data_IF_599012862444
#
_entry.id   IF_599012862444
#
_cell.length_a   1.000
_cell.length_b   1.000
_cell.length_c   1.000
_cell.angle_alpha   90.00
_cell.angle_beta   90.00
_cell.angle_gamma   90.00
#
_symmetry.space_group_name_H-M   'P 1'
#
loop_
_entity.id
_entity.type
_entity.pdbx_description
1 polymer ?
#
# COMPACT_ATOMS: atom_id res chain seq x y z
N UNK A 1 -16.75 -2.01 11.15
CA UNK A 1 -15.41 -2.14 11.07
C UNK A 1 -16.04 -0.94 10.13
N UNK A 2 -15.55 0.83 10.38
CA UNK A 2 -16.03 2.17 9.42
C UNK A 2 -14.19 2.39 8.84
N UNK A 3 -14.69 2.16 7.10
CA UNK A 3 -13.82 2.53 6.46
C UNK A 3 -13.64 3.95 6.21
N UNK A 4 -12.31 4.40 5.96
CA UNK A 4 -11.68 5.66 5.78
C UNK A 4 -12.45 6.36 4.02
N UNK A 5 -12.64 7.73 5.15
CA UNK A 5 -12.66 8.28 3.54
C UNK A 5 -11.49 8.13 2.65
N UNK A 6 -11.57 8.81 1.16
CA UNK A 6 -10.74 8.10 0.39
C UNK A 6 -9.07 9.07 0.68
N UNK A 7 -9.47 10.34 0.48
CA UNK A 7 -8.57 11.68 1.32
C UNK A 7 -7.79 10.66 2.86
N UNK A 8 -8.74 10.43 3.70
CA UNK A 8 -7.91 10.03 4.73
C UNK A 8 -6.96 8.62 4.95
N UNK A 9 -7.43 7.24 3.75
CA UNK A 9 -6.54 7.04 3.47
C UNK A 9 -5.46 6.72 2.37
N UNK A 10 -6.24 7.36 2.30
CA UNK A 10 -4.24 8.68 0.79
C UNK A 10 -3.28 9.28 1.98
N UNK A 11 -3.32 10.03 2.50
CA UNK A 11 -2.90 10.60 3.75
C UNK A 11 -2.42 8.85 4.61
N UNK A 12 -2.80 8.40 5.05
CA UNK A 12 -2.30 7.14 6.05
C UNK A 12 -1.60 6.43 5.10
N UNK A 13 -1.59 6.38 3.67
CA UNK A 13 -0.32 6.00 3.08
C UNK A 13 0.43 6.86 2.88
N UNK A 14 1.05 7.99 2.10
CA UNK A 14 2.21 9.04 1.71
C UNK A 14 2.79 9.25 2.93
N UNK A 15 1.72 9.37 3.98
CA UNK A 15 2.79 10.31 5.28
C UNK A 15 3.99 9.60 5.82
N UNK A 16 3.74 8.65 6.38
CA UNK A 16 4.86 7.44 6.52
C UNK A 16 5.83 7.34 5.41
N UNK A 17 5.23 7.20 3.96
CA UNK A 17 6.53 7.00 2.85
C UNK A 17 7.02 7.86 2.61
N UNK A 18 6.39 9.57 2.61
CA UNK A 18 7.05 10.42 2.63
C UNK A 18 8.39 10.93 3.54
N UNK A 19 9.02 10.04 4.42
CA UNK A 19 10.16 10.34 5.50
C UNK A 19 11.06 9.00 5.27
N UNK A 20 10.53 7.94 4.97
CA UNK A 20 11.57 7.31 4.26
C UNK A 20 11.81 7.06 2.65
N UNK A 21 11.57 7.86 1.63
CA UNK A 21 11.68 8.67 0.60
C UNK A 21 11.00 7.02 -0.07
N UNK A 22 10.03 6.88 -0.23
CA UNK A 22 9.18 6.01 -0.97
C UNK A 22 8.64 6.86 -1.91
N UNK A 23 8.06 6.76 -3.22
CA UNK A 23 7.70 6.87 -4.13
C UNK A 23 6.38 6.15 -4.30
N UNK A 24 4.77 6.74 -4.63
CA UNK A 24 3.88 6.39 -5.15
C UNK A 24 3.74 6.61 -6.41
N UNK A 25 3.34 5.73 -7.30
CA UNK A 25 2.58 6.01 -8.69
C UNK A 25 1.32 6.57 -8.34
N UNK A 26 0.31 7.31 -8.80
CA UNK A 26 -0.49 7.79 -8.31
C UNK A 26 -1.96 6.44 -8.36
N UNK A 27 -1.71 5.93 -9.33
CA UNK A 27 -2.71 4.61 -9.18
C UNK A 27 -2.29 3.64 -7.99
N UNK A 28 -1.10 3.48 -8.01
CA UNK A 28 -0.88 2.36 -6.92
C UNK A 28 -1.46 2.63 -5.62
N UNK A 29 -1.61 4.03 -4.85
CA UNK A 29 -2.52 4.18 -4.02
C UNK A 29 -3.95 4.02 -3.81
N UNK A 30 -4.27 4.50 -5.09
CA UNK A 30 -5.88 3.62 -5.48
C UNK A 30 -5.96 2.21 -5.19
N UNK A 31 -5.36 1.88 -5.98
CA UNK A 31 -5.18 0.30 -6.11
C UNK A 31 -5.57 -0.52 -4.45
N UNK A 32 -4.00 -0.24 -3.83
CA UNK A 32 -3.81 -0.43 -2.61
C UNK A 32 -5.52 -0.22 -1.69
N UNK A 33 -5.64 1.35 -1.93
CA UNK A 33 -7.18 1.58 -1.04
C UNK A 33 -8.53 0.44 -1.28
N UNK A 34 -8.49 0.11 -2.85
CA UNK A 34 -9.18 -0.74 -3.32
C UNK A 34 -9.42 -2.34 -2.89
N UNK A 35 -7.97 -2.73 -2.80
CA UNK A 35 -7.93 -4.47 -2.24
C UNK A 35 -8.21 -4.22 -1.21
N UNK A 36 -7.73 -3.40 0.00
CA UNK A 36 -7.85 -2.73 1.19
C UNK A 36 -9.46 -2.79 1.94
N UNK A 37 -10.62 -2.02 0.48
CA UNK A 37 -11.48 -1.68 1.09
C UNK A 37 -11.52 -0.36 1.89
N UNK A 38 -10.26 0.07 2.17
CA UNK A 38 -9.87 1.38 2.88
C UNK A 38 -9.88 1.20 4.54
N UNK A 39 -10.20 -0.01 4.62
CA UNK A 39 -10.12 -0.59 5.65
C UNK A 39 -8.47 0.37 6.53
N UNK A 40 -8.75 0.33 7.53
CA UNK A 40 -7.24 1.49 8.13
C UNK A 40 -5.97 -0.21 8.66
N UNK A 41 -6.91 -0.83 9.27
CA UNK A 41 -6.17 -2.05 9.66
C UNK A 41 -5.47 -2.89 8.32
N UNK A 42 -5.91 -3.07 7.16
CA UNK A 42 -5.91 -3.68 6.18
C UNK A 42 -4.61 -2.91 5.42
N UNK A 43 -4.81 -1.24 5.40
CA UNK A 43 -3.68 -0.70 4.84
C UNK A 43 -2.36 -0.73 5.37
N UNK A 44 -2.35 -0.60 7.13
CA UNK A 44 -1.38 -0.59 7.52
C UNK A 44 -0.55 -2.16 7.40
N UNK A 45 -1.22 -3.17 7.58
CA UNK A 45 -0.69 -4.62 6.91
C UNK A 45 -0.56 -4.61 5.79
N UNK A 46 -0.85 -3.61 4.61
CA UNK A 46 -0.68 -4.31 3.55
C UNK A 46 0.78 -3.38 3.34
N UNK A 47 0.86 -1.95 3.59
CA UNK A 47 1.71 -1.25 3.72
C UNK A 47 2.96 -2.00 4.20
N UNK A 48 3.03 -2.18 5.50
CA UNK A 48 4.20 -3.55 5.85
C UNK A 48 4.94 -4.32 5.15
N UNK A 49 3.90 -4.96 4.56
CA UNK A 49 4.44 -6.28 3.19
C UNK A 49 5.02 -5.12 1.83
N UNK A 50 4.76 -4.25 1.28
CA UNK A 50 4.98 -3.27 0.00
C UNK A 50 6.55 -3.19 1.08
N UNK A 51 6.51 -2.67 2.19
CA UNK A 51 7.95 -1.86 2.52
C UNK A 51 9.02 -3.16 2.57
N UNK A 52 8.53 -4.24 3.09
CA UNK A 52 9.44 -5.67 3.06
C UNK A 52 9.59 -5.80 1.48
N UNK A 53 8.79 -5.99 0.53
CA UNK A 53 8.82 -5.96 -1.18
C UNK A 53 9.83 -5.63 -1.33
N UNK A 54 9.78 -3.46 -0.77
CA UNK A 54 10.74 -2.82 -1.51
C UNK A 54 11.80 -2.76 -1.34
N UNK A 55 12.16 -2.70 0.19
CA UNK A 55 13.57 -3.48 0.30
C UNK A 55 14.01 -4.89 0.15
N UNK A 56 13.32 -5.96 -0.20
CA UNK A 56 14.07 -7.14 -0.58
C UNK A 56 14.48 -6.91 -2.30
N UNK A 57 13.85 -6.20 -3.48
CA UNK A 57 14.01 -5.78 -4.96
C UNK A 57 14.84 -4.63 -4.64
N UNK A 58 15.39 -3.96 -3.47
CA UNK A 58 16.26 -2.66 -3.35
C UNK A 58 15.69 -1.38 -3.92
N UNK A 59 14.66 -1.06 -4.42
CA UNK A 59 13.24 -0.29 -4.89
C UNK A 59 12.80 0.94 -4.12
N UNK A 60 12.73 1.91 -4.46
CA UNK A 60 11.92 2.99 -3.63
C UNK A 60 10.63 3.74 -4.08
N UNK A 61 10.03 2.71 -5.01
CA UNK A 61 8.82 3.00 -5.61
C UNK A 61 8.19 1.88 -5.49
N UNK A 62 6.69 2.47 -5.15
CA UNK A 62 5.69 1.49 -5.82
C UNK A 62 4.61 2.03 -6.79
N UNK A 63 4.84 0.42 -7.68
CA UNK A 63 3.65 0.42 -8.97
C UNK A 63 2.28 -0.11 -8.22
N UNK A 64 1.37 -0.13 -9.49
CA UNK A 64 0.33 -0.57 -9.28
C UNK A 64 0.21 -2.53 -9.18
N UNK A 65 1.03 -2.58 -10.21
CA UNK A 65 1.12 -3.80 -10.05
C UNK A 65 1.95 -5.07 -9.16
N UNK A 66 2.77 -3.76 -7.64
CA UNK A 66 3.09 -4.67 -6.93
C UNK A 66 2.31 -4.45 -6.24
N UNK A 67 0.81 -3.97 -5.98
CA UNK A 67 -0.27 -4.39 -5.19
C UNK A 67 -0.83 -5.66 -5.98
N UNK A 68 -1.28 -5.92 -6.99
CA UNK A 68 -1.73 -6.68 -7.16
C UNK A 68 -0.93 -7.94 -7.10
N UNK A 69 0.37 -7.70 -7.39
CA UNK A 69 1.18 -8.93 -6.62
C UNK A 69 1.23 -9.98 -5.79
N UNK A 70 1.37 -8.43 -4.35
CA UNK A 70 1.33 -8.64 -3.14
C UNK A 70 -0.16 -9.48 -2.61
N UNK A 71 -1.24 -8.85 -3.38
CA UNK A 71 -2.56 -8.92 -3.41
C UNK A 71 -2.59 -10.65 -3.39
N UNK A 72 -2.24 -11.31 -4.24
CA UNK A 72 -2.33 -12.61 -4.59
C UNK A 72 -1.49 -13.55 -3.56
N UNK A 73 -0.32 -13.03 -3.47
CA UNK A 73 0.73 -13.63 -2.45
C UNK A 73 0.00 -13.63 -0.74
N UNK A 74 -1.39 -12.86 -1.21
CA UNK A 74 -1.72 -13.26 0.52
C UNK A 74 -2.96 -14.21 0.08
N UNK A 75 -3.78 -14.41 -0.35
CA UNK A 75 -4.84 -15.11 -0.80
C UNK A 75 -4.13 -16.71 -1.32
N UNK A 76 -3.17 -17.04 -1.15
CA UNK A 76 -2.22 -18.23 -1.02
C UNK A 76 -1.71 -18.50 0.23
N UNK A 77 -1.77 -17.98 1.33
CA UNK A 77 -1.34 -18.05 2.69
C UNK A 77 -2.34 -18.51 3.17
#
# INVERSE_FOLDING_TARGET
LDCLSERAGQRLIEEPSSNEQVEWQSDAIVALMDETGRHPSFLQLFCSRIMTYLNRETQNYVLPATITELAEQLVEE
#
